data_IF_307818056769
#
_entry.id   IF_307818056769
#
_cell.length_a   1.000
_cell.length_b   1.000
_cell.length_c   1.000
_cell.angle_alpha   90.00
_cell.angle_beta   90.00
_cell.angle_gamma   90.00
#
_symmetry.space_group_name_H-M   'P 1'
#
loop_
_entity.id
_entity.type
_entity.pdbx_description
1 polymer ?
#
# COMPACT_ATOMS: atom_id res chain seq x y z
N UNK A 1 11.11 -5.23 7.60
CA UNK A 1 12.13 -6.18 8.57
C UNK A 1 12.88 -5.48 9.03
N UNK A 2 13.63 -5.32 8.94
CA UNK A 2 15.31 -4.84 9.71
C UNK A 2 15.02 -3.49 10.53
N UNK A 3 14.29 -2.33 9.32
CA UNK A 3 13.68 -0.78 10.29
C UNK A 3 13.01 -1.09 11.39
N UNK A 4 12.22 -1.82 11.67
CA UNK A 4 11.15 -2.04 12.62
C UNK A 4 11.73 -3.10 13.91
N UNK A 5 12.40 -3.70 13.47
CA UNK A 5 13.43 -4.58 14.12
C UNK A 5 14.53 -3.93 14.84
N UNK A 6 15.19 -2.45 14.24
CA UNK A 6 16.09 -1.70 15.01
C UNK A 6 15.03 -1.08 16.16
N UNK A 7 13.55 -0.02 15.30
CA UNK A 7 12.92 0.52 16.07
C UNK A 7 12.59 -0.06 17.80
N UNK A 8 12.01 -1.92 17.50
CA UNK A 8 11.63 -2.32 18.33
C UNK A 8 12.87 -2.84 19.70
N UNK A 9 13.89 -2.78 19.26
CA UNK A 9 15.09 -2.89 19.95
C UNK A 9 15.70 -1.97 20.43
N UNK A 10 15.64 -0.85 20.08
CA UNK A 10 15.94 0.57 20.17
C UNK A 10 14.80 1.41 21.36
N UNK A 11 13.41 1.08 21.20
CA UNK A 11 12.55 1.38 22.38
C UNK A 11 12.55 0.42 23.48
N UNK A 12 12.47 -1.45 23.14
CA UNK A 12 13.24 -2.01 24.22
C UNK A 12 14.63 -2.15 25.55
N UNK A 13 15.65 -1.21 24.71
CA UNK A 13 16.54 -0.48 25.52
C UNK A 13 16.64 0.32 26.16
N UNK A 14 15.55 1.50 25.48
CA UNK A 14 15.07 2.75 26.15
C UNK A 14 14.31 2.12 27.34
N UNK A 15 13.33 1.36 27.39
CA UNK A 15 12.75 0.75 28.64
C UNK A 15 13.47 -0.04 29.45
N UNK A 16 14.33 -0.77 29.52
CA UNK A 16 15.33 -1.07 30.18
C UNK A 16 16.74 -0.27 30.75
N UNK A 17 16.99 0.42 30.01
CA UNK A 17 17.81 1.83 30.63
C UNK A 17 16.73 3.17 31.66
N UNK A 18 15.81 3.23 30.86
CA UNK A 18 15.07 4.03 32.23
C UNK A 18 14.86 2.96 33.54
N UNK A 19 14.22 1.60 33.17
CA UNK A 19 14.04 0.95 34.70
C UNK A 19 15.36 1.07 35.47
N UNK A 20 16.22 0.63 34.99
CA UNK A 20 17.64 0.76 35.57
C UNK A 20 18.04 2.13 36.07
N UNK A 21 17.84 3.05 35.65
CA UNK A 21 18.06 4.58 36.00
C UNK A 21 16.83 4.88 37.50
N UNK A 22 15.97 4.87 36.63
CA UNK A 22 14.71 4.57 38.04
C UNK A 22 14.23 3.71 39.15
N UNK A 23 15.23 2.65 38.93
CA UNK A 23 15.60 1.19 39.88
C UNK A 23 16.98 2.04 40.62
N UNK A 24 17.65 2.71 40.49
CA UNK A 24 19.03 3.34 40.89
C UNK A 24 18.18 4.48 42.03
N UNK A 25 17.38 5.30 41.71
CA UNK A 25 16.95 6.28 42.26
C UNK A 25 15.89 5.63 43.41
N UNK A 26 14.95 4.48 42.90
CA UNK A 26 14.23 4.02 43.75
C UNK A 26 14.93 3.74 44.83
N UNK A 27 15.96 3.15 44.77
CA UNK A 27 16.90 2.26 46.19
C UNK A 27 17.39 3.66 46.90
N UNK A 28 17.73 4.84 46.30
CA UNK A 28 18.15 5.75 46.61
C UNK A 28 17.13 6.35 47.40
N UNK A 29 15.94 6.40 47.04
CA UNK A 29 15.03 7.46 47.39
C UNK A 29 14.00 7.20 48.40
N UNK A 30 13.79 6.17 48.22
CA UNK A 30 12.40 4.99 49.00
C UNK A 30 13.54 3.90 50.39
N UNK A 31 14.38 3.44 49.76
CA UNK A 31 15.15 2.19 50.98
C UNK A 31 15.89 2.96 51.73
N UNK A 32 16.63 4.17 51.39
CA UNK A 32 17.67 5.25 52.33
C UNK A 32 16.68 6.25 53.48
N UNK A 33 15.73 6.24 52.82
CA UNK A 33 14.53 6.91 53.78
C UNK A 33 13.85 6.83 55.31
N UNK A 34 14.37 7.31 56.27
CA UNK A 34 14.93 7.01 57.22
C UNK A 34 13.19 7.15 58.11
N UNK A 35 12.10 8.18 57.46
CA UNK A 35 10.94 8.52 57.59
C UNK A 35 9.73 7.28 57.40
N UNK A 36 9.90 6.62 55.91
CA UNK A 36 9.42 5.54 55.11
C UNK A 36 9.82 4.39 56.24
N UNK A 37 11.11 4.15 56.56
CA UNK A 37 11.23 3.02 57.23
C UNK A 37 11.01 2.92 58.96
N UNK A 38 10.41 3.86 59.61
CA UNK A 38 9.95 4.07 60.65
C UNK A 38 8.39 3.31 60.85
N UNK A 39 7.74 3.03 59.68
CA UNK A 39 6.38 3.37 59.37
C UNK A 39 6.40 1.90 59.24
N UNK A 40 5.82 0.41 60.43
CA UNK A 40 5.79 -0.62 59.74
C UNK A 40 5.15 -1.40 58.83
N UNK A 41 4.01 -0.55 57.75
CA UNK A 41 3.33 -1.11 56.54
C UNK A 41 4.35 -0.47 55.46
N UNK A 42 4.57 0.40 56.06
CA UNK A 42 5.57 0.85 54.67
C UNK A 42 6.92 0.47 54.50
N UNK A 43 7.93 0.04 55.69
CA UNK A 43 8.84 -0.88 55.83
C UNK A 43 8.81 -2.35 55.11
N UNK A 44 7.75 -2.85 55.47
CA UNK A 44 7.36 -4.04 54.51
C UNK A 44 7.62 -4.35 53.25
N UNK A 45 7.01 -3.05 52.70
CA UNK A 45 6.52 -2.98 51.02
C UNK A 45 7.89 -2.70 50.72
N UNK A 46 8.78 -1.95 51.28
CA UNK A 46 10.27 -1.53 51.29
C UNK A 46 11.43 -2.84 50.77
N UNK A 47 11.03 -3.63 51.67
CA UNK A 47 12.02 -4.85 52.40
C UNK A 47 11.67 -5.88 51.59
N UNK A 48 9.89 -5.88 50.78
CA UNK A 48 9.76 -6.53 49.53
C UNK A 48 10.63 -6.41 48.55
N UNK A 49 9.95 -4.87 48.34
CA UNK A 49 9.83 -4.19 46.45
C UNK A 49 11.04 -3.63 46.14
N UNK A 50 11.83 -2.87 47.14
CA UNK A 50 13.10 -2.10 47.11
C UNK A 50 14.45 -2.87 47.73
N UNK A 51 14.63 -3.76 48.31
CA UNK A 51 15.53 -3.98 48.94
C UNK A 51 16.92 -4.12 48.46
N UNK A 52 17.24 -4.41 47.39
CA UNK A 52 17.84 -4.20 46.32
C UNK A 52 17.77 -3.61 44.63
N UNK A 53 18.97 -3.35 43.72
CA UNK A 53 18.90 -2.39 42.82
C UNK A 53 17.83 -3.74 41.82
N UNK A 54 18.03 -4.87 41.68
CA UNK A 54 17.56 -6.21 41.47
C UNK A 54 16.28 -6.29 41.58
N UNK A 55 15.94 -6.70 42.45
CA UNK A 55 14.28 -6.45 43.14
C UNK A 55 13.81 -5.32 42.97
N UNK A 56 14.34 -4.34 42.54
CA UNK A 56 13.91 -3.02 42.75
C UNK A 56 13.44 -3.12 40.98
N UNK A 57 14.54 -2.97 39.98
CA UNK A 57 13.77 -3.35 38.76
C UNK A 57 12.80 -4.27 38.52
N UNK A 58 13.06 -5.23 39.28
CA UNK A 58 11.87 -6.47 38.95
C UNK A 58 10.26 -5.45 39.47
N UNK A 59 10.56 -5.25 40.57
CA UNK A 59 9.29 -4.46 40.96
C UNK A 59 8.54 -3.42 40.02
N UNK A 60 9.31 -2.45 39.37
CA UNK A 60 9.47 -1.43 38.24
C UNK A 60 8.73 -1.96 37.09
N UNK A 61 9.24 -3.55 36.54
CA UNK A 61 8.90 -4.26 35.38
C UNK A 61 7.39 -4.71 36.33
N UNK A 62 7.18 -5.04 36.88
CA UNK A 62 5.30 -5.01 37.35
C UNK A 62 4.76 -3.30 37.06
N UNK A 63 5.51 -2.47 37.19
CA UNK A 63 4.88 -0.95 36.32
C UNK A 63 4.74 -0.82 35.03
N UNK A 64 5.67 -1.60 34.48
CA UNK A 64 5.79 -2.07 32.75
C UNK A 64 4.16 -2.81 33.17
N UNK A 65 3.59 -3.64 33.37
CA UNK A 65 2.71 -4.61 33.27
C UNK A 65 1.53 -3.90 33.97
N UNK A 66 1.70 -2.68 34.84
CA UNK A 66 0.31 -2.28 35.84
C UNK A 66 -0.16 -2.98 36.40
N UNK A 67 0.60 -4.48 37.22
CA UNK A 67 0.19 -5.44 37.68
C UNK A 67 0.31 -5.29 38.81
N UNK A 68 -0.73 -5.45 40.25
CA UNK A 68 -0.99 -4.62 41.31
C UNK A 68 -0.28 -3.34 41.93
N UNK A 69 0.41 -2.52 40.92
CA UNK A 69 1.29 -1.36 41.26
C UNK A 69 0.77 -0.69 42.64
N UNK A 70 -0.81 -1.00 42.81
CA UNK A 70 -1.40 0.56 43.31
C UNK A 70 -1.06 -0.38 44.93
N UNK A 71 -0.83 -1.75 45.18
CA UNK A 71 -0.33 -2.00 46.70
C UNK A 71 0.60 -1.37 47.02
N UNK A 72 2.11 -0.94 45.72
CA UNK A 72 3.16 -0.81 45.86
C UNK A 72 3.69 1.08 46.19
N UNK A 73 2.87 1.92 44.99
CA UNK A 73 2.56 2.97 45.51
C UNK A 73 2.05 3.94 46.53
N UNK A 74 0.56 3.27 46.61
CA UNK A 74 -0.43 3.81 47.37
C UNK A 74 0.06 4.12 48.71
N UNK A 75 0.88 3.06 49.35
CA UNK A 75 1.19 3.33 51.36
C UNK A 75 2.13 4.43 50.83
N UNK A 76 3.03 4.60 49.82
CA UNK A 76 4.43 5.29 49.76
C UNK A 76 4.06 6.57 50.08
N UNK A 77 3.12 6.67 48.88
CA UNK A 77 2.48 8.26 48.60
C UNK A 77 2.03 9.00 49.99
N UNK A 78 0.86 8.29 50.56
CA UNK A 78 0.26 8.29 51.13
C UNK A 78 0.87 9.48 52.43
N UNK A 79 2.05 8.49 53.05
CA UNK A 79 3.23 9.58 53.97
C UNK A 79 4.19 10.36 53.05
N UNK A 80 4.07 9.90 52.02
CA UNK A 80 4.94 11.06 51.62
C UNK A 80 4.83 11.59 50.15
N UNK A 81 3.43 12.16 49.86
CA UNK A 81 2.78 12.72 48.66
C UNK A 81 3.62 13.43 47.67
N UNK A 82 5.32 13.69 47.78
CA UNK A 82 5.81 14.40 46.53
C UNK A 82 6.42 12.75 45.74
N UNK A 83 6.40 11.50 46.40
CA UNK A 83 6.70 10.74 45.44
C UNK A 83 5.64 9.93 44.47
N UNK A 84 4.29 10.68 44.16
CA UNK A 84 3.19 10.50 43.38
C UNK A 84 4.30 11.10 42.01
N UNK A 85 5.36 12.10 41.76
CA UNK A 85 5.92 12.67 41.07
C UNK A 85 6.80 11.63 40.86
N UNK A 86 7.49 10.95 40.79
CA UNK A 86 8.35 9.84 40.38
C UNK A 86 7.47 8.75 40.01
N UNK A 87 6.49 8.34 40.91
CA UNK A 87 5.29 7.23 40.11
C UNK A 87 4.97 7.31 39.02
N UNK A 88 4.30 8.74 38.95
CA UNK A 88 3.69 9.00 37.91
C UNK A 88 4.38 8.74 36.65
N UNK A 89 5.82 10.17 36.95
CA UNK A 89 7.02 9.98 35.53
C UNK A 89 7.12 8.72 34.87
N UNK A 90 7.83 7.49 36.02
CA UNK A 90 7.85 6.18 35.80
C UNK A 90 6.82 5.51 34.76
N UNK A 91 5.79 5.48 35.32
CA UNK A 91 4.22 5.58 34.94
C UNK A 91 4.00 5.85 32.90
N UNK A 92 4.12 7.06 33.07
CA UNK A 92 4.52 7.68 31.89
C UNK A 92 5.42 7.14 31.01
N UNK A 93 6.65 7.14 31.11
CA UNK A 93 7.92 6.74 30.40
C UNK A 93 7.55 5.46 29.90
N UNK A 94 7.36 4.47 30.91
CA UNK A 94 7.20 3.00 30.61
C UNK A 94 5.61 2.79 29.50
N UNK A 95 4.58 3.63 29.88
CA UNK A 95 3.34 3.64 28.99
C UNK A 95 3.63 3.54 27.52
N UNK A 96 4.63 4.86 27.52
CA UNK A 96 4.72 5.38 25.77
C UNK A 96 5.82 4.45 25.27
N UNK A 97 6.45 4.13 25.89
CA UNK A 97 7.52 3.43 25.75
C UNK A 97 7.27 1.72 24.99
N UNK A 98 5.85 1.33 25.85
CA UNK A 98 5.21 0.08 25.79
C UNK A 98 4.39 0.35 24.39
N UNK A 99 3.99 1.58 24.45
CA UNK A 99 2.78 1.77 22.96
C UNK A 99 3.66 1.62 22.05
N UNK A 100 4.86 2.31 21.81
CA UNK A 100 5.79 2.33 20.85
C UNK A 100 5.97 1.10 20.14
N UNK A 101 6.43 -0.19 21.32
CA UNK A 101 6.79 -1.35 20.77
C UNK A 101 5.46 -1.78 20.15
N UNK A 102 4.18 -2.01 20.81
CA UNK A 102 3.37 -2.52 20.41
C UNK A 102 2.76 -2.01 18.97
N UNK A 103 2.89 -0.67 19.04
CA UNK A 103 2.45 0.11 17.48
C UNK A 103 3.97 -0.16 16.54
N UNK A 104 4.98 -0.50 16.78
CA UNK A 104 5.99 -0.88 16.19
C UNK A 104 5.41 -2.23 15.46
N UNK A 105 5.13 -3.25 16.21
CA UNK A 105 5.01 -4.55 15.83
C UNK A 105 3.40 -4.34 15.27
N UNK A 106 2.53 -3.72 15.55
CA UNK A 106 1.29 -3.81 14.07
C UNK A 106 1.49 -3.13 12.82
N UNK A 107 2.61 -2.41 13.02
CA UNK A 107 2.73 -1.41 11.85
C UNK A 107 4.04 -3.09 10.81
N UNK A 108 4.66 -3.43 11.40
CA UNK A 108 5.44 -4.59 10.75
C UNK A 108 4.46 -5.26 10.04
N UNK A 109 3.57 -5.74 11.22
CA UNK A 109 2.32 -7.46 10.47
C UNK A 109 1.70 -6.40 9.40
N UNK A 110 1.06 -5.20 9.17
CA UNK A 110 0.38 -4.29 8.67
C UNK A 110 1.12 -3.98 7.05
N UNK A 111 1.96 -4.21 7.15
CA UNK A 111 3.23 -3.67 5.93
C UNK A 111 3.51 -4.76 5.20
N UNK A 112 3.99 -6.31 6.07
CA UNK A 112 4.26 -7.34 5.52
C UNK A 112 2.64 -8.22 4.75
N UNK A 113 1.70 -7.81 5.91
CA UNK A 113 0.30 -8.55 4.92
C UNK A 113 0.34 -7.50 3.81
N UNK A 114 -0.27 -6.49 3.99
CA UNK A 114 0.27 -5.41 2.48
C UNK A 114 0.68 -5.53 1.13
N UNK A 115 2.01 -6.49 1.61
CA UNK A 115 2.78 -7.31 0.71
C UNK A 115 2.69 -8.18 0.15
N UNK A 116 2.36 -9.07 0.71
CA UNK A 116 2.11 -10.25 0.52
C UNK A 116 0.54 -10.32 -0.27
N UNK A 117 -0.38 -9.49 -0.17
CA UNK A 117 -1.31 -8.87 -0.44
C UNK A 117 -1.18 -8.58 -2.37
N UNK A 118 -0.10 -7.56 -2.17
CA UNK A 118 0.25 -7.39 -3.53
C UNK A 118 0.76 -8.29 -4.48
N UNK A 119 1.78 -8.95 -4.03
CA UNK A 119 2.73 -9.95 -4.34
C UNK A 119 1.48 -11.10 -5.17
N UNK A 120 0.17 -11.52 -4.31
CA UNK A 120 -0.72 -12.33 -4.55
C UNK A 120 -1.83 -11.74 -5.55
N UNK A 121 -1.95 -10.76 -5.13
CA UNK A 121 -2.63 -10.05 -6.40
C UNK A 121 -2.09 -10.15 -7.87
N UNK A 122 -0.51 -9.50 -7.78
CA UNK A 122 0.05 -9.66 -9.02
C UNK A 122 0.42 -11.17 -9.63
N UNK A 123 0.37 -11.96 -8.56
CA UNK A 123 0.68 -13.74 -9.45
C UNK A 123 -0.73 -14.10 -9.80
N UNK A 124 -2.26 -13.53 -9.31
CA UNK A 124 -3.43 -13.74 -9.62
C UNK A 124 -3.61 -13.45 -11.11
N UNK A 125 -2.97 -11.93 -11.11
CA UNK A 125 -3.52 -11.17 -12.21
C UNK A 125 -2.62 -12.05 -13.53
N UNK A 126 -1.31 -12.60 -13.63
CA UNK A 126 -0.52 -12.90 -14.16
C UNK A 126 -0.90 -14.58 -14.40
N UNK A 127 -1.52 -15.29 -13.71
CA UNK A 127 -2.21 -16.37 -14.37
C UNK A 127 -3.80 -16.05 -14.76
N UNK A 128 -4.44 -15.38 -14.74
CA UNK A 128 -5.63 -14.85 -15.43
C UNK A 128 -5.03 -14.61 -16.68
N UNK A 129 -3.74 -13.63 -16.93
CA UNK A 129 -3.56 -13.28 -18.61
C UNK A 129 -2.86 -15.18 -19.19
N UNK A 130 -2.20 -15.75 -18.49
CA UNK A 130 -2.08 -16.70 -18.98
C UNK A 130 -2.74 -18.25 -19.46
N UNK A 131 -4.43 -17.94 -18.58
CA UNK A 131 -5.49 -18.62 -18.92
C UNK A 131 -6.10 -18.16 -19.96
N UNK A 132 -6.29 -16.44 -20.39
CA UNK A 132 -7.20 -16.25 -21.15
C UNK A 132 -6.38 -15.69 -22.45
N UNK A 133 -5.15 -16.05 -22.52
CA UNK A 133 -4.14 -15.38 -23.56
C UNK A 133 -4.45 -16.36 -25.14
N UNK A 134 -4.00 -18.11 -24.45
CA UNK A 134 -4.59 -19.06 -25.49
C UNK A 134 -6.19 -19.20 -26.15
N UNK A 135 -6.63 -18.85 -25.46
CA UNK A 135 -8.40 -18.71 -25.67
C UNK A 135 -8.46 -17.29 -27.07
N UNK A 136 -8.17 -15.94 -26.70
CA UNK A 136 -7.93 -14.88 -27.49
C UNK A 136 -7.44 -14.67 -28.83
N UNK A 137 -6.54 -15.91 -28.71
CA UNK A 137 -5.70 -15.89 -29.87
C UNK A 137 -6.18 -16.77 -30.58
N UNK A 138 -6.87 -18.39 -30.50
CA UNK A 138 -7.78 -18.95 -31.08
C UNK A 138 -9.00 -17.97 -31.91
N UNK A 139 -9.43 -17.35 -31.03
CA UNK A 139 -10.62 -16.73 -30.88
C UNK A 139 -10.20 -15.89 -32.22
N UNK A 140 -8.91 -15.11 -32.46
CA UNK A 140 -8.71 -14.46 -33.62
C UNK A 140 -8.56 -14.57 -34.65
N UNK A 141 -7.74 -16.05 -34.80
CA UNK A 141 -7.66 -16.91 -35.60
C UNK A 141 -8.93 -17.71 -36.20
N UNK A 142 -9.96 -18.19 -35.69
CA UNK A 142 -11.38 -18.14 -36.24
C UNK A 142 -12.15 -16.68 -36.70
N UNK A 143 -11.87 -15.74 -36.12
CA UNK A 143 -12.56 -14.50 -36.57
C UNK A 143 -12.03 -14.02 -38.13
N UNK A 144 -10.20 -14.35 -38.19
CA UNK A 144 -9.69 -14.16 -39.70
C UNK A 144 -9.76 -14.83 -40.55
N UNK A 145 -10.97 -14.78 -41.00
CA UNK A 145 -11.53 -16.02 -42.37
C UNK A 145 -10.40 -16.05 -43.72
N UNK A 146 -9.98 -14.68 -43.52
CA UNK A 146 -9.41 -14.37 -45.31
C UNK A 146 -7.92 -15.10 -44.92
N UNK A 147 -7.34 -14.68 -43.09
CA UNK A 147 -5.69 -14.82 -42.79
C UNK A 147 -5.00 -13.71 -43.12
N UNK A 148 -5.65 -12.79 -43.16
CA UNK A 148 -4.87 -11.68 -43.65
C UNK A 148 -3.70 -11.15 -42.46
N UNK A 149 -4.48 -11.43 -41.10
CA UNK A 149 -4.06 -11.10 -39.96
C UNK A 149 -4.30 -10.02 -39.34
N UNK A 150 -5.41 -9.77 -39.98
CA UNK A 150 -6.24 -8.60 -39.36
C UNK A 150 -7.39 -9.03 -39.36
N UNK A 151 -8.66 -8.49 -38.61
CA UNK A 151 -10.10 -8.55 -38.29
C UNK A 151 -10.60 -7.22 -38.89
N UNK A 152 -11.31 -7.45 -40.20
CA UNK A 152 -11.95 -6.22 -41.00
C UNK A 152 -13.48 -6.28 -40.38
N UNK A 153 -14.25 -5.12 -40.93
CA UNK A 153 -15.24 -4.60 -40.07
C UNK A 153 -16.54 -5.66 -40.86
N UNK A 154 -16.01 -6.11 -42.38
CA UNK A 154 -17.08 -7.19 -42.62
C UNK A 154 -16.83 -8.31 -42.38
N UNK A 155 -15.70 -9.34 -41.68
CA UNK A 155 -15.82 -10.20 -41.02
C UNK A 155 -16.43 -10.43 -39.87
N UNK A 156 -16.63 -9.14 -39.08
CA UNK A 156 -17.20 -9.57 -37.59
C UNK A 156 -18.46 -8.74 -37.86
N UNK A 157 -18.86 -8.34 -39.34
CA UNK A 157 -20.40 -8.19 -39.76
C UNK A 157 -21.40 -9.56 -39.60
N UNK A 158 -22.44 -9.67 -38.60
CA UNK A 158 -23.03 -10.84 -38.52
C UNK A 158 -22.65 -12.04 -37.39
N UNK A 159 -21.22 -11.71 -36.68
CA UNK A 159 -20.86 -12.73 -36.19
C UNK A 159 -21.29 -12.28 -34.84
N UNK A 160 -22.25 -13.35 -33.80
CA UNK A 160 -22.61 -13.40 -32.53
C UNK A 160 -21.34 -12.95 -31.92
N UNK A 161 -22.22 -12.47 -30.93
CA UNK A 161 -20.80 -11.83 -29.65
C UNK A 161 -20.26 -13.19 -28.71
N UNK A 162 -21.32 -14.46 -29.04
CA UNK A 162 -21.07 -15.43 -28.11
C UNK A 162 -19.68 -16.08 -28.34
N UNK A 163 -19.38 -15.38 -29.47
CA UNK A 163 -17.54 -16.42 -29.58
C UNK A 163 -16.49 -15.69 -29.00
N UNK A 164 -17.18 -14.86 -28.41
CA UNK A 164 -15.94 -14.29 -27.54
C UNK A 164 -16.28 -14.97 -26.07
N UNK A 165 -15.31 -15.61 -25.75
CA UNK A 165 -15.63 -16.16 -24.07
C UNK A 165 -16.66 -15.31 -23.22
N UNK A 166 -17.28 -15.94 -22.84
CA UNK A 166 -18.43 -15.33 -21.78
C UNK A 166 -17.87 -14.46 -20.72
N UNK A 167 -16.98 -14.98 -19.76
CA UNK A 167 -15.75 -14.50 -18.77
C UNK A 167 -15.28 -13.24 -19.53
N UNK A 168 -15.21 -12.77 -20.10
CA UNK A 168 -14.50 -11.79 -20.88
C UNK A 168 -15.40 -10.58 -21.14
N UNK A 169 -16.69 -10.94 -21.22
CA UNK A 169 -18.18 -10.03 -21.47
C UNK A 169 -18.87 -9.75 -20.04
N UNK A 170 -18.40 -10.11 -19.10
CA UNK A 170 -19.01 -10.19 -17.79
C UNK A 170 -19.00 -8.83 -17.02
N UNK A 171 -18.16 -7.79 -17.10
CA UNK A 171 -18.02 -6.73 -16.77
C UNK A 171 -18.47 -5.57 -18.04
N UNK A 172 -18.76 -5.99 -19.11
CA UNK A 172 -18.67 -5.03 -20.40
C UNK A 172 -20.37 -5.09 -21.21
N UNK A 173 -21.00 -4.34 -20.89
CA UNK A 173 -22.50 -4.27 -21.91
C UNK A 173 -21.97 -3.84 -23.11
N UNK A 174 -22.32 -4.73 -24.00
CA UNK A 174 -21.81 -5.27 -25.57
C UNK A 174 -23.21 -5.33 -26.08
N UNK A 175 -23.74 -5.06 -26.94
CA UNK A 175 -24.69 -5.61 -27.79
C UNK A 175 -24.66 -6.07 -28.96
N UNK A 176 -23.19 -5.74 -29.60
CA UNK A 176 -22.92 -6.36 -31.16
C UNK A 176 -21.19 -6.62 -30.99
N UNK A 177 -20.85 -7.12 -31.74
CA UNK A 177 -19.69 -7.78 -32.09
C UNK A 177 -18.79 -6.47 -33.06
N UNK A 178 -19.98 -5.59 -33.58
CA UNK A 178 -19.44 -4.02 -34.17
C UNK A 178 -19.16 -3.07 -32.66
N UNK A 179 -19.93 -3.18 -32.02
CA UNK A 179 -19.75 -2.35 -31.31
C UNK A 179 -18.10 -2.56 -30.00
N UNK A 180 -18.26 -4.41 -29.90
CA UNK A 180 -16.85 -4.23 -29.81
C UNK A 180 -15.63 -4.16 -30.49
N UNK A 181 -15.46 -3.77 -31.75
CA UNK A 181 -14.93 -3.40 -32.77
C UNK A 181 -14.76 -2.00 -32.84
N UNK A 182 -15.65 -1.48 -32.55
CA UNK A 182 -15.52 0.10 -32.46
C UNK A 182 -15.19 0.76 -31.12
N UNK A 183 -15.12 -0.18 -30.05
CA UNK A 183 -14.40 -0.26 -29.01
C UNK A 183 -12.83 -0.69 -28.55
N UNK A 184 -12.31 -1.77 -29.70
CA UNK A 184 -10.66 -1.70 -29.48
C UNK A 184 -10.09 -1.08 -30.66
N UNK A 185 -10.76 -0.55 -31.78
CA UNK A 185 -10.43 0.21 -32.71
C UNK A 185 -10.21 1.63 -32.47
N UNK A 186 -8.90 2.05 -32.00
CA UNK A 186 -8.15 3.11 -31.36
C UNK A 186 -7.78 3.93 -32.36
N UNK A 187 -7.26 3.49 -32.98
CA UNK A 187 -6.54 3.80 -34.10
C UNK A 187 -7.20 4.63 -35.21
N UNK A 188 -8.70 4.08 -35.21
CA UNK A 188 -9.32 4.24 -36.45
C UNK A 188 -9.65 3.70 -38.03
N UNK A 189 -8.30 2.79 -37.82
CA UNK A 189 -7.62 2.45 -39.06
C UNK A 189 -9.27 1.40 -39.92
N UNK A 190 -10.25 0.96 -39.39
CA UNK A 190 -10.90 0.60 -39.48
C UNK A 190 -10.70 -1.42 -39.88
N UNK A 191 -9.68 -1.72 -39.17
CA UNK A 191 -8.93 -2.87 -39.50
C UNK A 191 -8.56 -3.15 -37.71
N UNK A 192 -9.00 -4.11 -37.05
CA UNK A 192 -8.38 -4.58 -35.95
C UNK A 192 -7.21 -5.68 -35.73
N UNK A 193 -5.64 -5.33 -35.78
CA UNK A 193 -4.76 -6.34 -35.14
C UNK A 193 -4.81 -7.26 -34.47
N UNK A 194 -4.06 -7.85 -34.34
CA UNK A 194 -4.02 -8.94 -33.14
C UNK A 194 -3.61 -8.60 -32.09
N UNK A 195 -2.98 -7.68 -32.22
CA UNK A 195 -2.12 -7.28 -30.84
C UNK A 195 -3.56 -6.31 -30.06
N UNK A 196 -4.21 -5.60 -31.13
CA UNK A 196 -5.15 -4.48 -30.73
C UNK A 196 -6.60 -5.69 -29.98
N UNK A 197 -6.81 -6.43 -30.71
CA UNK A 197 -7.81 -7.33 -30.44
C UNK A 197 -7.64 -8.25 -28.99
N UNK A 198 -6.17 -8.58 -28.74
CA UNK A 198 -5.44 -9.29 -27.78
C UNK A 198 -5.54 -8.34 -26.35
N UNK A 199 -4.67 -7.36 -26.41
CA UNK A 199 -4.26 -6.45 -25.58
C UNK A 199 -5.86 -5.81 -25.50
N UNK A 200 -6.43 -5.59 -25.72
CA UNK A 200 -7.62 -4.48 -26.12
C UNK A 200 -9.27 -5.76 -24.96
N UNK A 201 -9.69 -7.07 -25.39
CA UNK A 201 -9.64 -8.11 -24.46
C UNK A 201 -9.72 -8.52 -22.90
N UNK A 202 -8.17 -8.23 -22.90
CA UNK A 202 -6.99 -8.56 -21.81
C UNK A 202 -7.35 -7.39 -20.76
N UNK A 203 -7.60 -6.21 -21.63
CA UNK A 203 -7.44 -4.82 -20.58
C UNK A 203 -9.13 -4.69 -20.10
N UNK A 204 -9.78 -5.39 -20.98
CA UNK A 204 -11.38 -5.88 -20.37
C UNK A 204 -11.06 -6.55 -18.99
N UNK A 205 -10.51 -7.70 -19.11
CA UNK A 205 -11.06 -8.52 -18.26
C UNK A 205 -10.09 -8.11 -16.63
N UNK A 206 -8.57 -7.34 -17.30
CA UNK A 206 -7.92 -7.73 -15.76
C UNK A 206 -8.35 -6.31 -15.18
N UNK A 207 -8.69 -5.21 -15.62
CA UNK A 207 -8.40 -4.08 -15.32
C UNK A 207 -9.63 -3.33 -14.40
N UNK A 208 -10.95 -4.22 -14.53
CA UNK A 208 -12.42 -4.00 -14.16
C UNK A 208 -13.00 -2.33 -14.20
N UNK A 209 -12.21 -2.00 -15.38
CA UNK A 209 -11.99 -0.23 -15.77
C UNK A 209 -13.76 -0.56 -16.28
N UNK A 210 -14.16 0.79 -15.39
CA UNK A 210 -15.54 1.45 -16.28
C UNK A 210 -15.37 1.80 -17.45
N UNK A 211 -16.42 1.21 -18.15
CA UNK A 211 -17.00 1.62 -19.42
C UNK A 211 -16.16 3.25 -19.52
N UNK A 212 -16.58 4.29 -18.95
CA UNK A 212 -16.31 5.67 -19.39
C UNK A 212 -14.73 5.92 -19.08
N UNK A 213 -13.92 5.19 -18.10
CA UNK A 213 -12.21 5.24 -18.74
C UNK A 213 -11.52 4.50 -19.58
N UNK A 214 -12.32 3.27 -20.32
CA UNK A 214 -11.85 3.08 -21.61
C UNK A 214 -12.30 3.74 -22.79
N UNK A 215 -13.98 4.99 -22.45
CA UNK A 215 -14.21 6.03 -23.39
C UNK A 215 -13.18 7.34 -22.91
N UNK A 216 -12.64 6.85 -21.68
CA UNK A 216 -11.81 8.41 -21.80
C UNK A 216 -10.23 8.27 -22.47
N UNK A 217 -9.88 6.68 -22.17
CA UNK A 217 -8.57 6.63 -22.66
C UNK A 217 -8.26 6.96 -24.47
N UNK A 218 -9.61 6.33 -24.69
CA UNK A 218 -9.77 6.55 -26.23
C UNK A 218 -9.66 7.66 -26.63
N UNK A 219 -10.34 9.05 -26.28
CA UNK A 219 -11.15 10.50 -26.29
C UNK A 219 -9.44 10.67 -26.24
N UNK A 220 -8.57 10.08 -25.49
CA UNK A 220 -7.00 10.87 -25.13
C UNK A 220 -6.11 10.41 -26.61
N UNK A 221 -6.18 8.91 -26.49
CA UNK A 221 -5.52 8.46 -27.72
C UNK A 221 -5.98 9.53 -28.96
N UNK A 222 -7.36 8.87 -29.03
CA UNK A 222 -7.13 10.23 -30.55
C UNK A 222 -7.38 11.35 -30.39
N UNK A 223 -6.89 11.95 -29.01
CA UNK A 223 -6.33 13.52 -28.90
C UNK A 223 -4.90 12.98 -29.63
N UNK A 224 -4.14 12.42 -29.05
CA UNK A 224 -3.04 12.22 -29.19
C UNK A 224 -2.34 12.25 -30.58
N UNK A 225 -3.47 11.39 -31.31
CA UNK A 225 -3.26 11.17 -32.78
C UNK A 225 -3.81 12.30 -33.41
N UNK A 226 -4.56 12.80 -33.51
CA UNK A 226 -4.84 13.90 -34.08
C UNK A 226 -3.58 15.17 -33.71
N UNK A 227 -3.18 15.48 -32.57
CA UNK A 227 -2.30 16.36 -32.14
C UNK A 227 -1.10 16.02 -32.90
N UNK A 228 -0.64 14.64 -33.12
CA UNK A 228 0.42 14.33 -34.08
C UNK A 228 0.17 14.78 -35.27
N UNK A 229 -1.09 14.53 -36.11
CA UNK A 229 -1.37 14.88 -37.46
C UNK A 229 -0.86 15.68 -37.92
N UNK A 230 -1.53 16.60 -36.67
CA UNK A 230 -1.73 18.75 -37.17
C UNK A 230 -0.51 18.69 -37.10
N UNK A 231 0.66 18.44 -36.00
CA UNK A 231 1.80 18.80 -36.10
C UNK A 231 2.72 18.61 -37.24
N UNK A 232 2.69 17.06 -37.98
CA UNK A 232 3.27 16.97 -38.87
C UNK A 232 2.65 17.92 -40.10
N UNK A 233 1.63 18.24 -40.23
CA UNK A 233 0.83 19.07 -41.37
C UNK A 233 1.39 20.57 -40.98
N UNK A 234 1.38 20.97 -40.07
CA UNK A 234 2.23 22.08 -39.39
C UNK A 234 3.49 22.54 -40.53
N UNK A 235 4.36 21.39 -39.85
CA UNK A 235 5.65 21.19 -40.53
C UNK A 235 5.86 21.22 -41.65
N UNK A 236 5.12 19.87 -42.66
CA UNK A 236 4.92 20.58 -44.19
C UNK A 236 4.81 21.56 -44.50
N UNK A 237 3.21 22.51 -44.01
CA UNK A 237 3.25 23.61 -44.47
C UNK A 237 4.61 24.74 -44.31
N UNK A 238 4.79 24.89 -43.14
CA UNK A 238 6.22 25.74 -43.07
C UNK A 238 7.40 25.53 -43.82
N UNK A 239 7.50 24.06 -44.36
CA UNK A 239 8.63 24.39 -45.33
C UNK A 239 7.73 24.30 -46.53
N UNK A 240 7.13 24.11 -47.03
CA UNK A 240 6.10 24.85 -47.86
C UNK A 240 6.68 25.84 -48.20
N UNK A 241 6.00 26.79 -47.21
CA UNK A 241 6.05 28.12 -47.25
C UNK A 241 7.88 28.90 -47.09
N UNK A 242 8.51 28.36 -46.87
CA UNK A 242 9.79 28.48 -46.66
C UNK A 242 10.30 28.45 -48.50
N UNK A 243 10.45 26.90 -48.92
CA UNK A 243 10.62 26.88 -50.49
C UNK A 243 9.66 28.12 -51.48
N UNK A 244 8.89 28.57 -51.33
CA UNK A 244 8.09 29.69 -51.38
C UNK A 244 8.51 30.55 -51.47
N UNK A 245 9.50 31.16 -49.93
CA UNK A 245 9.44 32.72 -50.17
C UNK A 245 11.42 32.59 -50.45
N UNK A 246 11.37 31.08 -51.06
CA UNK A 246 13.51 31.31 -51.71
C UNK A 246 13.06 31.60 -52.76
N UNK A 247 12.30 31.49 -53.73
CA UNK A 247 12.49 32.01 -54.91
C UNK A 247 12.41 33.38 -55.12
N UNK A 248 13.69 33.94 -56.26
CA UNK A 248 13.18 35.68 -56.23
C UNK A 248 12.24 35.52 -57.05
N UNK A 249 11.38 36.57 -57.23
CA UNK A 249 10.50 36.78 -58.23
C UNK A 249 11.17 37.37 -59.05
N UNK A 250 11.76 37.15 -60.16
CA UNK A 250 11.98 37.95 -61.15
C UNK A 250 11.33 38.86 -62.02
N UNK A 251 11.12 39.75 -61.37
CA UNK A 251 10.35 40.98 -62.12
C UNK A 251 11.32 41.02 -63.75
#
# INVERSE_FOLDING_TARGET
LLTAGQTMMSTAFLIMLALFIFGCVAVELITHDADLNSIEDTQQIILQHFPNLFTSILTLLQFVTLDSIAAVYYPLVVHKPWLIVYFALIMLIVSIGLMNLVTAVLVENALENAALEADAERLNLKHKIKDALPTLLETFEDLDEDGSGFISRDEIEGVPVTVIPPKLLENVSIDSMVDLFELLDVDGGGQLTQHEFVEGLLNLVLLDVPISTIQSLRLLRSIKFISSQLSEDVKQLNATLLENMGHPVHC
#
